data_IF_063536565130
#
_entry.id   IF_063536565130
#
_cell.length_a   1.000
_cell.length_b   1.000
_cell.length_c   1.000
_cell.angle_alpha   90.00
_cell.angle_beta   90.00
_cell.angle_gamma   90.00
#
_symmetry.space_group_name_H-M   'P 1'
#
loop_
_entity.id
_entity.type
_entity.pdbx_description
1 polymer ?
#
# COMPACT_ATOMS: atom_id res chain seq x y z
N UNK A 1 8.08 -36.88 -4.57
CA UNK A 1 7.11 -36.67 -5.54
C UNK A 1 5.93 -37.16 -5.15
N UNK A 2 5.61 -36.79 -3.98
CA UNK A 2 3.90 -36.72 -3.32
C UNK A 2 3.83 -35.34 -3.24
N UNK A 3 5.19 -34.27 -2.90
CA UNK A 3 4.60 -32.83 -2.96
C UNK A 3 4.40 -32.34 -4.63
N UNK A 4 5.24 -33.03 -5.73
CA UNK A 4 4.58 -32.20 -6.98
C UNK A 4 3.32 -32.74 -7.13
N UNK A 5 2.62 -33.93 -6.82
CA UNK A 5 1.65 -33.84 -7.70
C UNK A 5 0.59 -33.84 -6.64
N UNK A 6 0.79 -32.22 -5.33
CA UNK A 6 -0.25 -31.48 -4.64
C UNK A 6 -0.01 -30.29 -5.07
N UNK A 7 0.44 -30.11 -5.56
CA UNK A 7 0.98 -28.48 -6.62
C UNK A 7 0.19 -28.89 -7.62
N UNK A 8 0.07 -29.86 -8.18
CA UNK A 8 -0.82 -29.81 -10.12
C UNK A 8 -2.24 -29.52 -9.23
N UNK A 9 -2.69 -30.30 -8.44
CA UNK A 9 -4.27 -30.59 -8.00
C UNK A 9 -4.86 -29.21 -7.29
N UNK A 10 -3.58 -28.08 -7.25
CA UNK A 10 -4.04 -26.57 -6.87
C UNK A 10 -3.88 -25.66 -7.62
N UNK A 11 -2.72 -26.05 -8.37
CA UNK A 11 -3.11 -24.78 -9.71
C UNK A 11 -4.07 -24.36 -10.68
N UNK A 12 -4.26 -23.25 -10.37
CA UNK A 12 -5.40 -22.58 -11.27
C UNK A 12 -5.19 -23.01 -12.68
N UNK A 13 -6.39 -22.60 -13.55
CA UNK A 13 -6.15 -22.80 -14.93
C UNK A 13 -5.08 -21.35 -15.40
N UNK A 14 -4.50 -21.67 -17.26
CA UNK A 14 -4.00 -21.15 -16.91
C UNK A 14 -4.01 -19.75 -17.32
N UNK A 15 -5.63 -19.52 -17.80
CA UNK A 15 -6.19 -18.64 -18.21
C UNK A 15 -6.98 -17.65 -16.56
N UNK A 16 -7.02 -18.41 -15.71
CA UNK A 16 -7.54 -17.88 -14.63
C UNK A 16 -6.03 -17.31 -13.81
N UNK A 17 -5.19 -17.98 -13.62
CA UNK A 17 -3.67 -17.03 -13.54
C UNK A 17 -3.95 -15.81 -14.27
N UNK A 18 -3.39 -16.46 -15.69
CA UNK A 18 -3.01 -14.56 -15.93
C UNK A 18 -4.19 -13.86 -16.00
N UNK A 19 -5.22 -13.78 -15.41
CA UNK A 19 -6.14 -12.84 -15.22
C UNK A 19 -6.41 -12.52 -14.11
N UNK A 20 -5.87 -13.29 -13.05
CA UNK A 20 -5.42 -12.57 -11.46
C UNK A 20 -3.73 -12.14 -11.74
N UNK A 21 -3.35 -12.15 -12.21
CA UNK A 21 -1.58 -11.51 -12.38
C UNK A 21 -2.32 -10.19 -13.47
N UNK A 22 -2.85 -9.95 -14.02
CA UNK A 22 -3.38 -8.84 -14.43
C UNK A 22 -4.19 -7.90 -14.03
N UNK A 23 -5.30 -8.47 -13.29
CA UNK A 23 -6.00 -7.76 -12.20
C UNK A 23 -4.98 -7.21 -11.14
N UNK A 24 -4.52 -7.95 -10.45
CA UNK A 24 -3.27 -7.88 -9.23
C UNK A 24 -1.82 -6.37 -9.69
N UNK A 25 -1.75 -6.68 -10.99
CA UNK A 25 -0.83 -5.57 -11.72
C UNK A 25 -1.37 -4.35 -11.94
N UNK A 26 -3.12 -4.14 -12.27
CA UNK A 26 -3.59 -2.86 -12.58
C UNK A 26 -3.89 -2.50 -10.63
N UNK A 27 -4.74 -3.56 -9.81
CA UNK A 27 -4.65 -3.30 -8.98
C UNK A 27 -3.30 -2.16 -8.10
N UNK A 28 -2.56 -2.96 -8.02
CA UNK A 28 -0.90 -2.47 -7.81
C UNK A 28 -0.98 -1.05 -8.28
N UNK A 29 -0.76 -0.78 -9.47
CA UNK A 29 -0.95 0.38 -10.38
C UNK A 29 -1.89 1.22 -9.77
N UNK A 30 -3.12 0.64 -9.30
CA UNK A 30 -4.25 2.06 -8.64
C UNK A 30 -3.95 2.51 -7.56
N UNK A 31 -3.59 1.24 -6.39
CA UNK A 31 -3.38 1.36 -5.11
C UNK A 31 -2.39 2.07 -4.44
N UNK A 32 -1.25 1.43 -5.19
CA UNK A 32 0.29 1.86 -4.57
C UNK A 32 0.71 3.65 -5.00
N UNK A 33 -0.52 4.36 -5.45
CA UNK A 33 -0.35 5.54 -6.19
C UNK A 33 -0.96 6.21 -4.56
N UNK A 34 -1.77 5.39 -3.80
CA UNK A 34 -1.82 6.34 -2.76
C UNK A 34 -0.86 6.60 -1.69
N UNK A 35 0.72 5.41 -1.38
CA UNK A 35 1.80 5.83 -0.88
C UNK A 35 2.63 7.29 -1.26
N UNK A 36 2.13 7.07 -2.76
CA UNK A 36 2.53 8.17 -3.62
C UNK A 36 2.24 9.82 -2.70
N UNK A 37 0.93 9.76 -2.92
CA UNK A 37 0.25 11.08 -3.00
C UNK A 37 0.85 11.23 -1.19
N UNK A 38 0.27 10.41 -0.32
CA UNK A 38 0.82 10.71 0.90
C UNK A 38 2.13 11.12 1.56
N UNK A 39 3.23 10.61 0.50
CA UNK A 39 4.68 11.01 0.58
C UNK A 39 4.43 12.32 -0.05
N UNK A 40 3.91 12.60 -1.27
CA UNK A 40 3.86 13.83 -1.88
C UNK A 40 3.52 15.09 -1.54
N UNK A 41 2.99 14.69 0.07
CA UNK A 41 1.20 16.02 -0.04
C UNK A 41 1.56 16.17 1.70
N UNK A 42 2.04 14.40 2.29
CA UNK A 42 1.40 14.50 3.81
C UNK A 42 2.40 15.47 4.48
N UNK A 43 3.76 15.53 4.50
CA UNK A 43 4.57 16.81 5.04
C UNK A 43 3.75 17.98 4.89
N UNK A 44 3.67 18.65 3.50
CA UNK A 44 2.90 19.40 3.20
C UNK A 44 1.89 19.89 4.16
N UNK A 45 0.85 19.45 3.71
CA UNK A 45 -0.43 19.60 4.63
C UNK A 45 -0.45 19.09 5.95
N UNK A 46 0.25 18.42 6.39
CA UNK A 46 1.11 18.14 8.03
C UNK A 46 1.29 19.79 8.34
N UNK A 47 2.34 20.62 7.63
CA UNK A 47 2.95 21.98 7.69
C UNK A 47 2.04 22.62 7.72
N UNK A 48 0.34 22.53 7.16
CA UNK A 48 -0.19 23.43 6.81
C UNK A 48 -1.73 23.47 8.21
N UNK A 49 -1.89 22.43 8.60
CA UNK A 49 -2.77 22.29 9.42
C UNK A 49 -2.12 21.98 11.12
N UNK A 50 -0.67 21.60 11.41
CA UNK A 50 -0.25 21.30 12.58
C UNK A 50 0.00 22.70 13.62
N UNK A 51 -0.46 22.24 14.48
CA UNK A 51 -0.51 23.50 15.68
C UNK A 51 0.61 23.73 16.34
N UNK A 52 1.93 22.88 15.57
CA UNK A 52 2.81 23.54 16.22
C UNK A 52 4.13 22.48 14.37
N UNK A 53 4.66 23.79 14.20
CA UNK A 53 5.85 23.13 12.77
C UNK A 53 6.72 21.94 13.20
N UNK A 54 7.15 21.76 14.35
CA UNK A 54 7.70 20.33 14.30
C UNK A 54 7.13 19.12 14.53
N UNK A 55 5.53 19.21 14.30
CA UNK A 55 4.99 17.89 13.90
C UNK A 55 4.43 18.13 12.61
N UNK A 56 4.76 18.81 11.25
CA UNK A 56 4.59 18.71 10.28
C UNK A 56 4.61 17.50 9.12
N UNK A 57 5.44 16.65 10.01
CA UNK A 57 6.05 15.41 9.59
C UNK A 57 5.33 14.01 10.34
N UNK A 58 4.65 14.11 11.44
CA UNK A 58 4.03 13.37 11.87
C UNK A 58 3.02 12.52 11.64
N UNK A 59 1.88 12.93 10.33
CA UNK A 59 1.33 12.45 9.24
C UNK A 59 1.87 11.20 8.92
N UNK A 60 2.99 11.29 8.51
CA UNK A 60 4.10 10.42 8.00
C UNK A 60 4.16 9.16 8.67
N UNK A 61 4.70 10.16 9.60
CA UNK A 61 4.99 8.91 10.60
C UNK A 61 3.89 7.67 11.39
N UNK A 62 2.49 8.52 11.60
CA UNK A 62 1.72 7.65 11.55
C UNK A 62 0.93 6.95 10.36
N UNK A 63 1.31 6.97 9.26
CA UNK A 63 1.18 6.28 8.39
C UNK A 63 2.45 5.10 8.33
N UNK A 64 3.20 5.20 8.40
CA UNK A 64 4.32 3.79 8.70
C UNK A 64 4.29 3.22 9.44
N UNK A 65 3.27 3.71 10.62
CA UNK A 65 2.98 2.90 12.04
C UNK A 65 2.10 2.86 11.60
N UNK A 66 0.84 3.05 11.19
CA UNK A 66 -0.81 2.52 10.23
C UNK A 66 -0.27 1.58 9.58
N UNK A 67 0.73 1.37 8.65
CA UNK A 67 1.41 0.05 7.87
C UNK A 67 2.08 -1.00 8.82
N UNK A 68 2.96 -0.42 10.04
CA UNK A 68 3.22 -1.46 10.56
C UNK A 68 2.38 -2.67 10.98
N UNK A 69 0.86 -1.80 11.67
CA UNK A 69 0.53 -2.16 12.56
C UNK A 69 -0.91 -2.76 11.63
N UNK A 70 -1.01 -2.95 10.53
CA UNK A 70 -1.42 -3.46 9.66
C UNK A 70 -1.22 -4.50 9.16
N UNK A 71 -0.35 -5.20 9.05
CA UNK A 71 0.48 -6.02 8.51
C UNK A 71 -0.18 -7.41 9.42
N UNK A 72 -0.09 -7.45 10.84
CA UNK A 72 -0.46 -8.46 11.19
C UNK A 72 -2.17 -8.88 11.35
N UNK A 73 -3.15 -7.70 11.17
CA UNK A 73 -4.78 -8.34 10.72
C UNK A 73 -4.73 -8.58 9.36
N UNK A 74 -3.84 -7.63 8.44
CA UNK A 74 -4.08 -8.20 7.27
C UNK A 74 -3.76 -10.46 6.96
N UNK A 75 -2.37 -10.06 7.47
CA UNK A 75 -2.12 -11.64 7.61
C UNK A 75 -3.46 -12.49 8.84
N UNK A 76 -3.96 -12.20 8.92
CA UNK A 76 -4.69 -12.68 10.04
C UNK A 76 -6.23 -12.95 9.37
N UNK A 77 -7.04 -12.13 8.39
CA UNK A 77 -7.76 -12.34 7.86
C UNK A 77 -7.82 -12.82 6.32
N UNK A 78 -6.43 -12.80 5.59
CA UNK A 78 -5.97 -13.59 4.72
C UNK A 78 -6.33 -14.76 5.01
N UNK A 79 -5.47 -15.25 6.40
CA UNK A 79 -5.43 -16.71 6.91
C UNK A 79 -6.96 -17.20 7.20
N UNK A 80 -7.85 -16.52 7.58
CA UNK A 80 -9.36 -16.81 7.95
C UNK A 80 -10.12 -16.85 6.87
N UNK A 81 -10.22 -15.61 6.23
CA UNK A 81 -11.47 -15.16 4.97
C UNK A 81 -10.36 -15.45 3.65
N UNK A 82 -9.55 -15.75 3.85
CA UNK A 82 -8.88 -16.09 2.96
C UNK A 82 -8.50 -14.64 1.55
N UNK A 83 -7.26 -14.82 0.86
CA UNK A 83 -6.74 -13.19 0.58
C UNK A 83 -8.06 -11.95 -0.22
N UNK A 84 -8.56 -12.74 -0.80
CA UNK A 84 -9.21 -11.62 -1.37
C UNK A 84 -10.52 -10.89 -0.28
N UNK A 85 -10.76 -11.51 0.94
CA UNK A 85 -11.43 -10.71 1.66
C UNK A 85 -10.32 -9.36 2.28
N UNK A 86 -9.31 -10.12 2.42
CA UNK A 86 -8.17 -9.21 3.44
C UNK A 86 -7.86 -8.33 1.88
N UNK A 87 -7.98 -8.08 0.90
CA UNK A 87 -7.92 -7.09 -0.17
C UNK A 87 -9.00 -5.79 -0.22
N UNK A 88 -10.33 -6.43 -0.41
CA UNK A 88 -11.19 -6.22 0.12
C UNK A 88 -11.12 -4.87 1.18
N UNK A 89 -11.42 -5.66 2.23
CA UNK A 89 -11.04 -5.17 3.52
C UNK A 89 -9.89 -4.10 3.45
N UNK A 90 -8.79 -4.00 3.09
CA UNK A 90 -7.83 -2.92 2.63
C UNK A 90 -8.36 -1.77 1.89
N UNK A 91 -8.63 -2.26 0.25
CA UNK A 91 -9.54 -1.09 -0.18
C UNK A 91 -10.12 -0.37 0.27
N UNK A 92 -11.43 -0.74 1.06
CA UNK A 92 -12.27 -0.30 2.38
C UNK A 92 -11.18 1.09 3.16
N UNK A 93 -10.15 0.63 3.48
CA UNK A 93 -9.59 1.64 4.34
C UNK A 93 -8.74 2.79 3.48
N UNK A 94 -8.67 2.36 2.20
CA UNK A 94 -8.02 2.90 1.64
C UNK A 94 -9.07 4.50 1.32
N UNK A 95 -10.12 3.82 0.95
CA UNK A 95 -11.29 4.84 0.47
C UNK A 95 -11.64 5.85 1.79
N UNK A 96 -11.85 4.95 3.15
CA UNK A 96 -12.01 5.88 4.02
C UNK A 96 -10.38 6.84 4.02
N UNK A 97 -9.08 6.57 4.04
CA UNK A 97 -8.78 7.48 4.17
C UNK A 97 -8.52 8.61 3.17
N UNK A 98 -8.99 8.51 1.90
CA UNK A 98 -8.97 9.53 0.75
C UNK A 98 -9.93 10.81 1.25
N UNK A 99 -11.51 9.61 1.91
CA UNK A 99 -12.64 10.86 2.78
C UNK A 99 -12.00 11.57 3.90
N UNK A 100 -11.53 10.40 4.61
CA UNK A 100 -11.01 11.23 6.05
C UNK A 100 -10.13 12.64 5.56
N UNK A 101 -9.17 12.72 5.13
CA UNK A 101 -7.85 13.36 4.56
C UNK A 101 -8.83 14.39 3.56
N UNK A 102 -9.75 14.42 2.66
CA UNK A 102 -10.97 15.05 2.40
C UNK A 102 -11.33 16.11 3.41
N UNK A 103 -12.21 15.38 4.35
CA UNK A 103 -12.33 15.87 5.65
C UNK A 103 -11.32 16.50 6.33
N UNK A 104 -10.37 16.05 6.74
CA UNK A 104 -9.27 17.32 7.20
C UNK A 104 -8.87 18.11 6.72
N UNK A 105 -8.58 18.17 5.52
CA UNK A 105 -8.36 19.49 4.94
C UNK A 105 -9.44 20.62 4.66
N UNK A 106 -11.07 19.99 4.57
CA UNK A 106 -12.22 21.07 4.76
C UNK A 106 -12.55 21.70 5.81
N UNK A 107 -11.98 20.98 7.02
CA UNK A 107 -12.17 21.39 8.28
C UNK A 107 -10.32 21.56 8.82
N UNK A 108 -9.60 21.97 8.06
CA UNK A 108 -8.31 22.00 8.86
C UNK A 108 -8.06 21.39 9.94
N UNK A 109 -8.53 20.28 10.64
CA UNK A 109 -8.46 19.30 11.42
C UNK A 109 -6.95 18.61 11.31
N UNK A 110 -5.81 19.11 12.16
CA UNK A 110 -4.72 18.17 11.81
C UNK A 110 -4.99 16.57 12.51
N UNK A 111 -5.49 16.13 13.27
CA UNK A 111 -5.61 15.04 14.02
C UNK A 111 -6.57 13.87 13.25
N UNK A 112 -7.67 14.50 12.87
CA UNK A 112 -8.11 13.75 11.56
C UNK A 112 -7.04 13.78 10.62
N UNK A 113 -6.83 14.05 9.88
CA UNK A 113 -5.38 14.17 8.91
C UNK A 113 -4.84 12.95 9.16
N UNK A 114 -3.86 12.89 10.76
CA UNK A 114 -3.14 11.87 11.16
C UNK A 114 -3.71 10.82 11.20
N UNK A 115 -5.28 10.59 11.44
CA UNK A 115 -6.13 9.74 11.64
C UNK A 115 -6.44 8.90 10.38
N UNK A 116 -6.35 9.82 9.28
CA UNK A 116 -6.90 9.60 7.93
C UNK A 116 -5.02 8.84 7.45
N UNK A 117 -4.07 9.13 7.40
CA UNK A 117 -2.70 8.69 7.27
C UNK A 117 -2.65 7.37 7.93
N UNK A 118 -2.79 7.08 8.86
CA UNK A 118 -3.20 5.95 9.74
C UNK A 118 -3.89 4.73 9.21
N UNK A 119 -5.11 4.57 8.37
CA UNK A 119 -6.14 3.94 7.77
C UNK A 119 -4.89 4.01 6.21
N UNK A 120 -4.10 5.03 5.74
CA UNK A 120 -3.58 4.99 4.58
C UNK A 120 -2.19 4.03 4.67
N UNK A 121 -1.69 3.78 5.32
CA UNK A 121 -0.76 2.80 6.42
C UNK A 121 -1.32 1.26 6.33
N UNK A 122 -1.96 1.43 6.69
CA UNK A 122 -2.90 -0.06 6.80
C UNK A 122 -3.39 -0.37 5.60
N UNK A 123 -4.11 0.49 4.54
CA UNK A 123 -3.76 -0.01 3.11
C UNK A 123 -3.08 0.04 2.49
N UNK A 124 -1.74 0.49 2.72
CA UNK A 124 0.15 0.17 1.89
C UNK A 124 0.35 -1.33 2.46
N UNK A 125 -0.08 -1.69 4.03
CA UNK A 125 0.29 -3.16 4.15
C UNK A 125 -0.66 -3.83 3.33
N UNK A 126 -1.88 -3.70 3.11
CA UNK A 126 -2.41 -4.78 2.06
C UNK A 126 -2.02 -4.70 0.76
N UNK A 127 -1.59 -3.70 0.13
CA UNK A 127 -1.20 -3.26 -1.10
C UNK A 127 0.23 -4.12 -1.42
N UNK A 128 1.39 -4.03 -0.42
CA UNK A 128 2.38 -4.73 -0.44
C UNK A 128 2.13 -6.46 -0.46
N UNK A 129 1.41 -6.88 -0.29
CA UNK A 129 0.58 -8.36 -0.29
C UNK A 129 0.45 -8.62 -1.83
N UNK A 130 -0.23 -8.26 -2.67
CA UNK A 130 -0.54 -8.32 -3.80
C UNK A 130 0.38 -8.92 -4.56
N UNK A 131 1.83 -8.82 -4.10
CA UNK A 131 2.97 -9.44 -5.08
C UNK A 131 3.32 -10.95 -4.80
N UNK A 132 2.35 -11.11 -3.42
CA UNK A 132 2.96 -12.59 -3.09
C UNK A 132 1.41 -13.44 -3.53
N UNK A 133 0.06 -12.67 -3.63
CA UNK A 133 -0.90 -13.34 -4.03
C UNK A 133 -0.69 -13.72 -6.11
N UNK A 134 0.18 -13.08 -6.55
CA UNK A 134 0.31 -13.20 -7.78
C UNK A 134 1.23 -14.08 -7.70
N UNK A 135 1.89 -14.82 -6.81
CA UNK A 135 2.95 -16.22 -6.73
C UNK A 135 1.86 -17.30 -6.22
N UNK A 136 0.55 -17.09 -5.91
CA UNK A 136 -0.66 -18.27 -5.38
C UNK A 136 -1.25 -18.84 -6.58
N UNK A 137 -1.26 -20.36 -6.62
CA UNK A 137 -1.83 -21.30 -7.52
C UNK A 137 -0.64 -21.07 -9.45
N UNK A 138 0.74 -20.52 -8.95
CA UNK A 138 1.47 -20.60 -10.14
C UNK A 138 2.39 -21.54 -10.02
N UNK A 139 2.75 -22.03 -11.00
CA UNK A 139 4.03 -23.25 -10.93
C UNK A 139 5.26 -22.54 -10.55
N UNK A 140 5.72 -23.36 -9.80
CA UNK A 140 7.12 -22.84 -9.14
C UNK A 140 8.36 -21.96 -9.91
N UNK A 141 8.46 -22.67 -11.48
CA UNK A 141 9.49 -21.70 -12.52
C UNK A 141 8.74 -20.80 -12.84
N UNK A 142 7.35 -19.99 -12.57
CA UNK A 142 6.65 -18.99 -13.08
C UNK A 142 6.58 -18.08 -11.99
N UNK A 143 6.87 -18.11 -10.75
CA UNK A 143 6.34 -17.43 -9.51
C UNK A 143 7.19 -16.07 -9.78
N UNK A 144 8.68 -16.42 -10.09
CA UNK A 144 9.54 -14.64 -9.89
C UNK A 144 8.98 -14.20 -10.98
N UNK A 145 8.22 -14.50 -11.77
CA UNK A 145 7.91 -14.25 -13.28
C UNK A 145 6.83 -13.09 -12.67
N UNK A 146 5.45 -13.54 -12.16
CA UNK A 146 4.36 -12.99 -11.70
C UNK A 146 4.55 -12.37 -10.56
N UNK A 147 5.54 -12.35 -9.69
CA UNK A 147 6.14 -11.38 -8.60
C UNK A 147 6.30 -10.05 -9.45
N UNK A 148 7.28 -10.51 -10.48
CA UNK A 148 7.57 -8.57 -11.14
C UNK A 148 6.78 -8.22 -12.16
N UNK A 149 5.77 -8.31 -12.54
CA UNK A 149 4.82 -8.35 -12.78
C UNK A 149 4.24 -7.35 -12.23
N UNK A 150 3.71 -7.89 -11.14
CA UNK A 150 3.09 -7.24 -10.01
C UNK A 150 3.63 -6.19 -9.44
N UNK A 151 5.17 -6.21 -9.24
CA UNK A 151 5.67 -5.13 -9.06
C UNK A 151 6.23 -3.93 -9.84
N UNK A 152 5.61 -4.68 -11.01
CA UNK A 152 6.37 -3.52 -12.26
C UNK A 152 5.13 -2.81 -12.13
N UNK A 153 3.74 -2.71 -11.68
CA UNK A 153 2.91 -2.23 -11.20
C UNK A 153 3.09 -0.82 -10.52
N UNK A 154 4.14 -1.72 -9.72
CA UNK A 154 4.21 -0.62 -8.26
C UNK A 154 5.30 0.72 -9.28
N UNK A 155 5.62 0.55 -10.18
CA UNK A 155 6.33 1.65 -11.28
C UNK A 155 5.49 2.84 -11.76
N UNK A 156 4.22 2.06 -12.23
CA UNK A 156 2.70 2.89 -12.77
C UNK A 156 2.41 3.24 -11.65
N UNK A 157 2.39 3.18 -10.47
CA UNK A 157 1.49 3.54 -9.42
C UNK A 157 2.55 5.14 -8.61
N UNK A 158 3.97 5.09 -8.74
CA UNK A 158 4.33 6.40 -8.79
C UNK A 158 3.82 7.51 -9.90
N UNK A 159 3.89 7.05 -11.22
CA UNK A 159 3.57 7.40 -12.22
C UNK A 159 1.65 8.43 -11.92
N UNK A 160 1.29 7.74 -11.56
CA UNK A 160 -0.59 7.92 -11.56
C UNK A 160 -0.45 8.70 -10.40
N UNK A 161 0.26 7.98 -9.05
CA UNK A 161 0.28 9.25 -7.89
C UNK A 161 0.71 10.47 -7.99
N UNK A 162 1.65 10.50 -8.80
CA UNK A 162 2.67 11.95 -8.84
C UNK A 162 1.27 12.72 -9.90
N UNK A 163 1.21 12.21 -11.03
CA UNK A 163 -0.26 12.95 -11.89
C UNK A 163 -1.25 13.20 -11.33
N UNK A 164 -2.03 12.27 -10.16
CA UNK A 164 -3.08 12.94 -9.44
C UNK A 164 -3.26 13.96 -8.67
N UNK A 165 -1.60 13.78 -8.32
CA UNK A 165 -1.57 15.13 -7.29
C UNK A 165 -1.32 16.57 -8.17
N UNK A 166 -0.32 16.52 -9.32
CA UNK A 166 -0.81 17.37 -10.21
C UNK A 166 -1.16 18.05 -10.64
N UNK A 167 -2.36 17.14 -11.33
CA UNK A 167 -3.85 17.68 -12.15
C UNK A 167 -4.75 18.12 -11.24
N UNK A 168 -4.86 17.39 -9.51
CA UNK A 168 -6.15 18.16 -8.86
C UNK A 168 -5.60 18.47 -7.82
N UNK A 169 -4.66 18.96 -7.26
CA UNK A 169 -4.71 20.20 -6.12
C UNK A 169 -4.90 21.55 -6.00
N UNK A 170 -5.27 21.82 -7.27
CA UNK A 170 -5.71 23.05 -7.52
C UNK A 170 -7.31 23.26 -7.55
N UNK A 171 -7.72 21.81 -8.06
CA UNK A 171 -9.01 21.29 -8.61
C UNK A 171 -10.04 22.70 -7.11
N UNK A 172 -9.75 22.79 -6.81
CA UNK A 172 -10.45 23.33 -5.23
C UNK A 172 -10.02 24.62 -4.69
N UNK A 173 -9.64 25.94 -5.32
CA UNK A 173 -8.88 26.82 -5.08
C UNK A 173 -8.51 26.99 -3.84
N UNK A 174 -10.10 26.92 -2.61
CA UNK A 174 -9.80 27.15 -1.33
C UNK A 174 -9.49 26.32 -0.56
N UNK A 175 -8.97 25.04 -1.27
CA UNK A 175 -8.88 23.96 -0.60
C UNK A 175 -7.98 23.17 -1.00
N UNK A 176 -6.48 23.69 -1.22
CA UNK A 176 -5.09 22.83 -1.56
C UNK A 176 -4.91 21.30 -1.09
N UNK A 177 -5.25 20.00 -2.52
CA UNK A 177 -4.94 18.92 -2.72
C UNK A 177 -6.71 18.01 -1.38
N UNK A 178 -7.71 18.96 -1.13
CA UNK A 178 -8.81 18.42 -0.99
C UNK A 178 -9.48 17.07 -1.88
N UNK A 179 -9.13 17.89 -3.51
CA UNK A 179 -9.72 17.30 -4.40
C UNK A 179 -9.14 16.18 -4.90
N UNK A 180 -7.45 16.28 -4.25
CA UNK A 180 -6.82 15.13 -4.97
C UNK A 180 -6.68 13.65 -3.40
N UNK A 181 -7.40 14.12 -2.07
CA UNK A 181 -7.85 12.86 -1.25
C UNK A 181 -9.18 12.21 -1.86
N UNK A 182 -10.09 13.64 -2.50
CA UNK A 182 -10.99 12.52 -3.25
C UNK A 182 -11.32 11.63 -4.59
N UNK A 183 -10.07 12.10 -5.19
CA UNK A 183 -9.37 12.03 -6.47
C UNK A 183 -9.13 10.04 -5.69
N UNK A 184 -8.20 10.15 -4.81
CA UNK A 184 -7.60 8.91 -4.08
C UNK A 184 -8.09 8.10 -3.63
N UNK A 185 -9.33 8.53 -2.72
CA UNK A 185 -10.24 7.84 -3.34
C UNK A 185 -11.42 7.15 -3.52
N UNK A 186 -11.32 7.78 -4.93
CA UNK A 186 -11.93 6.96 -6.07
C UNK A 186 -11.19 6.29 -6.61
N UNK A 187 -9.53 6.22 -6.83
CA UNK A 187 -8.71 5.18 -6.90
C UNK A 187 -8.71 4.01 -6.35
N UNK A 188 -9.09 4.33 -5.20
CA UNK A 188 -8.85 2.82 -4.06
C UNK A 188 -10.34 1.93 -4.12
N UNK A 189 -11.14 2.64 -4.71
CA UNK A 189 -12.40 2.11 -4.87
C UNK A 189 -12.44 1.59 -6.41
N UNK A 190 -12.06 1.99 -7.70
CA UNK A 190 -11.73 1.50 -8.93
C UNK A 190 -10.89 0.15 -8.29
N UNK A 191 -9.82 0.40 -7.41
CA UNK A 191 -8.77 -0.83 -7.08
C UNK A 191 -9.94 -1.92 -6.79
N UNK A 192 -10.48 -1.52 -5.43
CA UNK A 192 -12.06 -2.59 -5.43
C UNK A 192 -12.52 -3.22 -6.62
N UNK A 193 -12.78 -2.53 -7.31
CA UNK A 193 -13.67 -3.41 -8.44
C UNK A 193 -12.86 -4.26 -9.09
N UNK A 194 -11.77 -4.08 -9.30
CA UNK A 194 -10.69 -4.83 -10.00
C UNK A 194 -10.68 -5.94 -8.79
N UNK A 195 -10.18 -6.15 -7.84
CA UNK A 195 -9.91 -6.98 -6.88
C UNK A 195 -11.46 -8.30 -6.99
N UNK A 196 -12.42 -7.37 -6.90
CA UNK A 196 -13.48 -8.30 -6.83
C UNK A 196 -13.83 -9.76 -7.76
N UNK A 197 -13.19 -8.83 -9.06
CA UNK A 197 -12.79 -10.53 -10.11
C UNK A 197 -11.61 -11.01 -10.09
N UNK A 198 -11.03 -11.30 -8.72
CA UNK A 198 -10.14 -11.81 -8.45
C UNK A 198 -10.48 -12.97 -8.15
N UNK A 199 -9.81 -14.31 -8.71
CA UNK A 199 -9.82 -15.99 -7.93
C UNK A 199 -8.81 -16.67 -7.84
N UNK A 200 -8.94 -16.17 -6.27
CA UNK A 200 -7.34 -17.10 -5.68
C UNK A 200 -8.59 -18.11 -4.95
N UNK A 201 -7.00 -18.97 -4.71
CA UNK A 201 -7.30 -20.31 -4.02
C UNK A 201 -7.72 -19.70 -2.41
N UNK A 202 -8.81 -20.12 -1.96
CA UNK A 202 -9.32 -20.67 -0.75
C UNK A 202 -8.01 -21.20 0.23
N UNK A 203 -7.40 -20.94 1.44
CA UNK A 203 -6.82 -21.32 2.64
C UNK A 203 -7.22 -22.47 2.66
N UNK A 204 -6.66 -23.43 2.97
CA UNK A 204 -7.22 -25.37 3.15
C UNK A 204 -6.92 -25.22 5.06
N UNK A 205 -7.81 -25.88 5.70
CA UNK A 205 -7.77 -26.00 7.22
C UNK A 205 -7.28 -25.99 8.00
N UNK A 206 -5.74 -26.85 7.08
CA UNK A 206 -4.21 -27.49 8.06
C UNK A 206 -3.64 -25.66 7.82
N UNK A 207 -3.61 -24.72 6.94
CA UNK A 207 -3.16 -23.36 6.49
C UNK A 207 -3.62 -22.26 7.45
N UNK A 208 -5.48 -23.08 7.76
CA UNK A 208 -6.00 -21.72 8.60
C UNK A 208 -6.08 -21.70 10.19
N UNK A 209 -5.55 -23.54 10.40
CA UNK A 209 -5.37 -23.97 11.80
C UNK A 209 -3.91 -24.32 12.51
N UNK A 210 -3.64 -24.43 11.00
CA UNK A 210 -1.55 -24.92 11.55
C UNK A 210 -1.27 -23.99 11.86
N UNK A 211 -0.36 -24.47 13.30
CA UNK A 211 0.71 -23.24 13.82
C UNK A 211 1.88 -23.29 12.70
N UNK A 212 1.96 -22.07 12.39
CA UNK A 212 3.08 -21.84 11.51
C UNK A 212 4.43 -22.03 12.43
N UNK A 213 5.78 -22.23 11.93
CA UNK A 213 7.05 -22.28 13.06
C UNK A 213 6.99 -21.39 13.95
N UNK A 214 7.11 -21.90 14.91
CA UNK A 214 7.04 -21.00 16.44
C UNK A 214 8.07 -19.64 15.69
N UNK A 215 7.65 -18.13 16.27
CA UNK A 215 7.92 -16.77 15.96
C UNK A 215 9.51 -16.73 16.83
N UNK A 216 10.03 -17.71 17.44
CA UNK A 216 10.60 -17.40 18.74
C UNK A 216 11.92 -18.35 17.81
N UNK A 217 11.57 -19.38 16.75
CA UNK A 217 12.76 -20.03 16.02
C UNK A 217 13.32 -19.44 14.85
N UNK A 218 12.33 -18.56 14.52
CA UNK A 218 12.60 -17.32 13.38
C UNK A 218 13.52 -16.32 13.94
N UNK A 219 13.12 -15.71 14.46
CA UNK A 219 13.65 -14.40 15.27
C UNK A 219 15.11 -14.94 15.20
N UNK A 220 16.04 -16.19 15.82
CA UNK A 220 17.27 -16.47 16.16
C UNK A 220 17.65 -17.03 14.89
N UNK A 221 17.46 -16.72 13.81
CA UNK A 221 18.11 -17.19 12.20
C UNK A 221 19.07 -15.77 12.15
N UNK A 222 20.42 -16.15 11.70
CA UNK A 222 20.98 -15.13 11.54
C UNK A 222 21.06 -14.48 10.08
N UNK A 223 20.45 -14.96 9.10
CA UNK A 223 19.62 -14.38 8.14
C UNK A 223 18.94 -13.90 7.89
N UNK A 224 17.76 -14.35 8.86
CA UNK A 224 16.70 -13.53 9.31
C UNK A 224 16.88 -12.17 9.80
N UNK A 225 17.56 -12.10 11.13
CA UNK A 225 18.45 -10.80 11.65
C UNK A 225 19.36 -10.22 10.85
N UNK A 226 19.69 -10.58 9.91
CA UNK A 226 20.52 -9.54 8.84
C UNK A 226 19.51 -9.20 7.68
N UNK A 227 18.70 -9.75 7.13
CA UNK A 227 17.79 -9.35 6.49
C UNK A 227 16.72 -7.86 6.84
N UNK A 228 16.34 -8.16 8.13
CA UNK A 228 15.84 -7.64 8.97
C UNK A 228 16.18 -5.87 9.22
N UNK A 229 17.71 -6.02 9.94
CA UNK A 229 18.38 -4.90 9.57
C UNK A 229 18.69 -4.12 8.43
N UNK A 230 19.19 -4.95 7.12
CA UNK A 230 19.26 -4.66 6.06
C UNK A 230 18.18 -4.09 5.50
N UNK A 231 16.48 -4.78 5.35
CA UNK A 231 15.72 -4.00 5.16
C UNK A 231 14.84 -2.71 6.29
N UNK A 232 15.07 -2.66 7.67
CA UNK A 232 15.42 -1.76 8.01
C UNK A 232 16.07 -0.32 7.87
N UNK A 233 17.41 -0.33 7.56
CA UNK A 233 18.41 0.84 7.02
C UNK A 233 17.65 1.22 5.90
N UNK A 234 17.47 0.45 4.61
CA UNK A 234 17.45 0.86 3.33
C UNK A 234 16.02 1.08 3.42
N UNK A 235 14.49 1.05 4.26
CA UNK A 235 13.55 1.12 4.50
C UNK A 235 13.70 3.07 5.09
N UNK A 236 14.25 3.02 6.09
CA UNK A 236 14.78 3.91 6.69
C UNK A 236 15.22 5.17 5.57
N UNK A 237 16.21 4.95 5.25
CA UNK A 237 16.76 6.02 4.10
C UNK A 237 15.88 6.15 3.13
N UNK A 238 15.05 5.47 2.36
CA UNK A 238 13.88 5.62 1.67
C UNK A 238 12.98 6.47 2.22
N UNK A 239 12.40 6.25 3.04
CA UNK A 239 11.35 7.24 3.90
C UNK A 239 11.92 8.68 4.11
N UNK A 240 13.05 8.56 4.85
CA UNK A 240 13.48 10.24 5.31
C UNK A 240 13.78 10.56 3.64
N UNK A 241 14.41 10.49 2.60
CA UNK A 241 14.15 11.09 1.18
C UNK A 241 13.54 10.99 0.50
N UNK A 242 11.90 10.38 0.65
CA UNK A 242 10.58 10.72 0.03
C UNK A 242 10.03 12.20 1.37
N UNK A 243 10.83 11.69 2.63
CA UNK A 243 9.84 12.99 3.21
C UNK A 243 10.34 14.27 2.97
N UNK A 244 11.73 14.03 3.14
CA UNK A 244 12.72 15.37 3.09
C UNK A 244 12.79 16.06 1.71
N UNK A 245 12.56 15.23 0.65
CA UNK A 245 12.87 15.94 -0.85
C UNK A 245 11.56 16.85 -1.21
N UNK A 246 10.12 16.33 -0.75
CA UNK A 246 8.97 17.84 -1.02
C UNK A 246 8.96 19.08 -0.55
N UNK A 247 9.81 19.04 0.71
CA UNK A 247 9.69 20.04 1.98
C UNK A 247 10.88 21.10 1.45
N UNK A 248 12.59 19.44 0.96
CA UNK A 248 13.41 20.51 0.61
C UNK A 248 13.08 21.76 -0.27
N UNK A 249 12.91 21.03 -1.30
CA UNK A 249 12.23 21.90 -2.60
C UNK A 249 11.50 23.35 -2.56
N UNK A 250 10.32 22.82 -1.55
CA UNK A 250 9.52 24.15 -1.28
C UNK A 250 10.02 24.93 -0.39
N UNK A 251 11.41 24.65 0.29
CA UNK A 251 12.23 25.41 1.35
C UNK A 251 13.26 26.56 0.17
N UNK A 252 13.44 25.63 -1.13
CA UNK A 252 14.29 25.73 -1.88
C UNK A 252 13.62 26.61 -3.39
N UNK A 253 12.12 27.09 -2.61
CA UNK A 253 11.50 28.09 -3.70
C UNK A 253 10.87 27.09 -5.39
N UNK A 254 11.42 26.30 -5.04
CA UNK A 254 10.96 25.49 -6.15
C UNK A 254 9.11 25.14 -6.08
N UNK A 255 8.33 25.59 -7.43
CA UNK A 255 7.29 25.15 -7.15
C UNK A 255 6.50 23.58 -6.66
N UNK A 256 5.40 23.49 -6.54
CA UNK A 256 4.99 21.99 -6.04
C UNK A 256 5.02 21.50 -7.47
N UNK A 257 4.66 21.40 -8.52
CA UNK A 257 4.57 20.81 -9.41
C UNK A 257 6.30 20.17 -10.15
N UNK A 258 7.01 20.99 -9.39
CA UNK A 258 8.25 20.38 -10.00
C UNK A 258 8.65 19.57 -8.70
N UNK A 259 7.94 19.58 -7.41
CA UNK A 259 8.43 18.66 -6.41
C UNK A 259 7.30 17.19 -6.86
N UNK A 260 6.55 17.60 -7.68
CA UNK A 260 5.76 15.98 -7.82
C UNK A 260 6.42 15.02 -8.88
N UNK A 261 7.23 15.60 -9.50
CA UNK A 261 8.06 14.59 -10.94
C UNK A 261 9.17 13.94 -10.06
#
# INVERSE_FOLDING_TARGET
DFSSKNDELTALSPSVQRGNIIRLTTAQALAGANTTVIFATGSIVGNALAPDKSLATLPITIFVIGMAMGILPTGAIARRYGRRTSFLVGTSCGVITGLLATLAVLMSSFWLYCLATFFGGAYTAVVLSFRFAAADGVEAAKKARALSFVMGGGVVAGIVGAHLVTYTMHLWSSYMFAATYLAQAAVAALSALVLMGIKLPMPTVEEATGGGRPLSLIIRQPLFITAVICGAVSYSLMNFLMTAAPLGMKMGGHSQESSNL
#
